data_IF_954019743086
#
_entry.id   IF_954019743086
#
_cell.length_a   1.000
_cell.length_b   1.000
_cell.length_c   1.000
_cell.angle_alpha   90.00
_cell.angle_beta   90.00
_cell.angle_gamma   90.00
#
_symmetry.space_group_name_H-M   'P 1'
#
loop_
_entity.id
_entity.type
_entity.pdbx_description
1 polymer ?
#
# COMPACT_ATOMS: atom_id res chain seq x y z
N UNK A 1 -4.21 16.76 -19.20
CA UNK A 1 -3.35 15.39 -18.89
C UNK A 1 -2.41 15.62 -17.23
N UNK A 2 -3.15 14.42 -16.35
CA UNK A 2 -1.81 14.16 -15.26
C UNK A 2 -0.57 13.90 -15.65
N UNK A 3 0.21 14.85 -14.82
CA UNK A 3 1.50 14.65 -15.24
C UNK A 3 2.20 13.53 -15.05
N UNK A 4 3.00 13.32 -15.90
CA UNK A 4 3.55 11.77 -16.38
C UNK A 4 4.75 11.91 -15.42
N UNK A 5 5.51 13.16 -15.17
CA UNK A 5 6.64 12.85 -14.09
C UNK A 5 6.55 12.95 -12.61
N UNK A 6 5.22 13.10 -12.75
CA UNK A 6 4.90 12.98 -11.06
C UNK A 6 4.30 10.95 -10.50
N UNK A 7 4.24 10.70 -9.51
CA UNK A 7 3.99 9.68 -8.50
C UNK A 7 3.35 10.20 -7.03
N UNK A 8 2.57 9.25 -7.40
CA UNK A 8 2.13 8.86 -5.91
C UNK A 8 2.42 8.11 -5.02
N UNK A 9 2.75 7.76 -4.26
CA UNK A 9 2.83 6.44 -3.03
C UNK A 9 2.29 6.59 -1.99
N UNK A 10 0.59 5.94 -1.97
CA UNK A 10 0.39 5.91 -0.56
C UNK A 10 -0.15 4.62 0.19
N UNK A 11 0.73 4.77 1.31
CA UNK A 11 0.62 3.74 2.49
C UNK A 11 -0.35 3.50 3.26
N UNK A 12 -1.42 2.17 3.72
CA UNK A 12 -1.73 2.20 4.36
C UNK A 12 -0.99 1.11 5.54
N UNK A 13 -0.90 1.41 6.56
CA UNK A 13 -0.43 0.65 7.53
C UNK A 13 -1.06 0.61 8.72
N UNK A 14 -0.83 -1.38 8.85
CA UNK A 14 -1.40 -2.09 10.02
C UNK A 14 -1.10 -1.39 11.18
N UNK A 15 -1.48 -1.13 12.53
CA UNK A 15 -0.98 -1.17 13.57
C UNK A 15 -1.72 -1.39 14.63
N UNK A 16 -2.43 -2.29 14.29
CA UNK A 16 -2.96 -2.88 15.19
C UNK A 16 -2.22 -4.26 16.35
N UNK A 17 -2.63 -4.43 17.63
CA UNK A 17 -1.88 -5.46 18.27
C UNK A 17 -1.23 -6.57 17.80
N UNK A 18 -1.86 -7.06 16.22
CA UNK A 18 -1.28 -8.43 16.43
C UNK A 18 0.49 -8.01 15.91
N UNK A 19 0.24 -6.45 15.19
CA UNK A 19 1.51 -6.33 14.24
C UNK A 19 2.89 -5.98 15.47
N UNK A 20 2.62 -6.26 16.61
CA UNK A 20 3.17 -6.16 18.12
C UNK A 20 4.78 -7.17 17.78
N UNK A 21 5.15 -8.69 17.35
CA UNK A 21 6.04 -9.22 16.71
C UNK A 21 6.39 -8.82 15.40
N UNK A 22 5.97 -8.05 14.74
CA UNK A 22 6.80 -7.33 13.67
C UNK A 22 7.15 -6.32 13.25
N UNK A 23 6.52 -5.16 14.06
CA UNK A 23 6.78 -3.47 14.20
C UNK A 23 8.04 -3.25 14.03
N UNK A 24 9.14 -3.77 14.45
CA UNK A 24 10.30 -3.03 14.51
C UNK A 24 10.88 -3.43 12.88
N UNK A 25 10.50 -4.73 12.22
CA UNK A 25 11.19 -4.74 11.00
C UNK A 25 10.12 -4.13 10.25
N UNK A 26 9.12 -3.97 10.06
CA UNK A 26 7.99 -3.06 9.23
C UNK A 26 8.39 -1.89 9.43
N UNK A 27 8.94 -0.89 10.59
CA UNK A 27 9.64 0.44 10.64
C UNK A 27 11.10 0.12 9.76
N UNK A 28 11.72 -0.56 9.71
CA UNK A 28 13.19 -0.65 9.04
C UNK A 28 12.84 -0.95 7.48
N UNK A 29 12.20 -1.89 7.31
CA UNK A 29 11.30 -2.33 6.25
C UNK A 29 11.12 -1.05 5.16
N UNK A 30 9.61 -0.62 6.00
CA UNK A 30 9.10 0.64 5.42
C UNK A 30 10.61 1.84 4.90
N UNK A 31 10.90 2.11 6.05
CA UNK A 31 12.11 3.25 5.62
C UNK A 31 13.27 2.81 4.51
N UNK A 32 13.50 1.48 4.41
CA UNK A 32 14.51 1.08 3.39
C UNK A 32 13.74 0.97 1.98
N UNK A 33 12.01 0.64 1.89
CA UNK A 33 11.52 1.31 0.96
C UNK A 33 11.15 2.61 0.47
N UNK A 34 11.36 3.44 1.34
CA UNK A 34 10.82 5.07 0.81
C UNK A 34 12.70 5.02 0.41
N UNK A 35 13.59 4.99 1.28
CA UNK A 35 15.07 4.90 0.43
C UNK A 35 15.29 4.20 -0.78
N UNK A 36 15.03 3.47 -0.83
CA UNK A 36 14.59 2.47 -2.48
C UNK A 36 14.18 3.89 -3.08
N UNK A 37 13.15 4.40 -2.81
CA UNK A 37 11.79 4.77 -3.93
C UNK A 37 12.74 6.18 -4.19
N UNK A 38 13.40 6.82 -2.95
CA UNK A 38 14.26 8.31 -3.60
C UNK A 38 15.16 8.38 -4.29
N UNK A 39 15.58 7.09 -4.86
CA UNK A 39 16.57 6.68 -5.92
C UNK A 39 16.49 6.85 -7.16
N UNK A 40 14.79 7.11 -7.35
CA UNK A 40 14.64 6.88 -8.79
C UNK A 40 14.13 8.14 -9.48
N UNK A 41 14.35 8.29 -11.10
CA UNK A 41 13.89 9.12 -11.20
C UNK A 41 12.45 9.48 -11.70
N UNK A 42 12.52 11.00 -11.45
CA UNK A 42 11.21 11.58 -11.49
C UNK A 42 10.90 12.46 -10.33
N UNK A 43 9.41 13.06 -9.76
CA UNK A 43 9.21 13.76 -8.92
C UNK A 43 8.00 12.14 -8.16
N UNK A 44 8.38 12.15 -6.96
CA UNK A 44 7.52 11.03 -5.63
C UNK A 44 6.74 11.88 -4.76
N UNK A 45 5.57 11.52 -4.40
CA UNK A 45 5.38 12.08 -2.77
C UNK A 45 4.70 11.19 -2.57
N UNK A 46 4.65 11.01 -1.33
CA UNK A 46 4.22 10.46 -0.03
C UNK A 46 2.83 10.65 0.59
N UNK A 47 1.59 9.79 0.74
CA UNK A 47 0.85 9.79 1.34
C UNK A 47 1.13 8.59 2.83
N UNK A 48 1.26 8.67 4.39
CA UNK A 48 1.09 7.44 5.00
C UNK A 48 -0.36 7.84 5.88
N UNK A 49 -0.74 6.64 5.94
CA UNK A 49 -1.97 6.29 6.76
C UNK A 49 -1.47 5.58 8.06
N UNK A 50 -2.03 5.15 9.17
CA UNK A 50 -1.64 4.21 10.01
C UNK A 50 -3.33 3.69 10.38
N UNK A 51 -3.46 2.31 11.02
CA UNK A 51 -4.87 2.33 11.57
C UNK A 51 -4.70 0.70 11.87
N UNK A 52 -5.95 1.17 13.15
CA UNK A 52 -5.54 -0.16 14.11
C UNK A 52 -7.69 -0.03 14.17
N UNK A 53 -8.41 -0.29 15.01
CA UNK A 53 -9.22 0.17 15.01
C UNK A 53 -10.30 1.71 15.25
N UNK A 54 -9.11 2.37 15.16
CA UNK A 54 -8.77 3.90 14.22
C UNK A 54 -8.27 3.94 13.18
N UNK A 55 -8.47 5.20 12.30
CA UNK A 55 -8.21 5.39 11.25
C UNK A 55 -7.05 6.85 11.39
N UNK A 56 -5.93 7.25 11.18
CA UNK A 56 -4.98 8.25 11.61
C UNK A 56 -4.38 8.24 10.28
N UNK A 57 -4.13 9.69 9.58
CA UNK A 57 -3.33 10.04 8.38
C UNK A 57 -2.23 10.85 9.07
N UNK A 58 -0.95 10.12 8.89
CA UNK A 58 0.27 10.70 9.41
C UNK A 58 0.60 11.92 8.95
N UNK A 59 0.76 11.39 7.27
CA UNK A 59 1.02 13.18 6.23
C UNK A 59 0.39 12.52 4.99
N UNK A 60 0.23 13.77 4.28
CA UNK A 60 -0.16 13.76 3.11
C UNK A 60 0.07 14.40 2.04
N UNK A 61 0.34 13.84 0.90
CA UNK A 61 1.27 14.42 -0.04
C UNK A 61 2.31 14.91 0.01
N UNK A 62 3.19 14.76 0.83
CA UNK A 62 4.81 15.23 1.21
C UNK A 62 5.69 14.79 0.30
N UNK A 63 6.34 15.38 -0.28
CA UNK A 63 7.79 14.92 -0.93
C UNK A 63 8.76 14.26 -0.68
N UNK A 64 9.30 13.19 -1.04
CA UNK A 64 9.55 11.66 -0.39
C UNK A 64 10.79 12.35 0.13
N UNK A 65 11.34 13.27 0.06
CA UNK A 65 12.67 13.50 0.44
C UNK A 65 12.60 13.96 2.12
N UNK A 66 11.50 14.64 2.28
CA UNK A 66 11.03 15.07 3.49
C UNK A 66 9.86 13.99 4.29
N UNK A 67 9.90 13.01 3.89
CA UNK A 67 9.60 11.43 4.47
C UNK A 67 10.00 10.95 5.85
N UNK A 68 10.00 11.24 6.84
CA UNK A 68 10.37 10.76 8.27
C UNK A 68 10.33 9.31 8.33
N UNK A 69 11.68 8.93 9.08
CA UNK A 69 11.58 7.59 9.79
C UNK A 69 10.43 6.70 10.52
N UNK A 70 9.58 5.54 10.09
CA UNK A 70 8.51 5.56 10.29
C UNK A 70 8.63 5.38 12.01
N UNK A 71 7.45 6.04 12.19
CA UNK A 71 6.82 5.40 13.81
C UNK A 71 5.25 4.92 13.67
N UNK A 72 5.89 3.46 14.81
CA UNK A 72 4.60 2.76 14.10
C UNK A 72 4.59 1.77 15.49
N UNK A 73 3.27 2.09 16.29
CA UNK A 73 3.38 1.73 17.66
C UNK A 73 2.34 0.59 17.46
N UNK A 74 2.10 -0.70 18.06
CA UNK A 74 0.88 -1.40 17.96
C UNK A 74 0.06 -1.42 18.86
N UNK A 75 -1.19 -1.35 18.70
CA UNK A 75 -2.43 -1.37 19.91
C UNK A 75 -3.61 -1.45 19.15
N UNK A 76 -5.22 -1.39 20.11
CA UNK A 76 -6.21 -1.82 19.61
C UNK A 76 -6.33 -2.87 18.52
N UNK A 77 -7.63 -3.15 17.95
CA UNK A 77 -7.87 -4.23 17.18
C UNK A 77 -7.99 -3.83 15.00
N UNK A 78 -8.43 -4.70 14.28
CA UNK A 78 -8.10 -4.49 13.40
C UNK A 78 -9.59 -4.04 12.42
N UNK A 79 -9.46 -2.47 12.27
CA UNK A 79 -10.47 -2.29 11.10
C UNK A 79 -10.18 -1.78 9.88
N UNK A 80 -9.72 -2.70 9.12
CA UNK A 80 -9.09 -2.97 7.38
C UNK A 80 -10.41 -2.46 6.91
N UNK A 81 -11.42 -2.64 7.03
CA UNK A 81 -12.32 -2.57 5.53
C UNK A 81 -12.53 -0.80 5.41
N UNK A 82 -13.39 -0.52 7.13
CA UNK A 82 -12.86 0.98 7.35
C UNK A 82 -11.97 1.96 7.19
N UNK A 83 -10.48 1.42 6.96
CA UNK A 83 -9.28 1.82 7.15
C UNK A 83 -8.96 1.86 5.22
N UNK A 84 -9.24 0.93 4.70
CA UNK A 84 -8.79 0.78 3.17
C UNK A 84 -10.40 1.86 2.72
N UNK A 85 -11.43 2.04 2.91
CA UNK A 85 -12.44 2.63 2.36
C UNK A 85 -11.83 4.52 2.79
N UNK A 86 -12.02 4.51 3.98
CA UNK A 86 -11.30 5.82 4.28
C UNK A 86 -10.25 6.74 3.24
N UNK A 87 -8.98 5.77 3.45
CA UNK A 87 -7.87 5.75 2.88
C UNK A 87 -8.15 6.65 1.19
N UNK A 88 -8.93 5.53 0.34
CA UNK A 88 -9.00 5.74 -1.31
C UNK A 88 -9.78 6.90 -0.96
N UNK A 89 -10.89 7.00 -0.62
CA UNK A 89 -11.77 8.23 -0.49
C UNK A 89 -11.11 9.74 -0.55
N UNK A 90 -10.48 9.60 0.41
CA UNK A 90 -9.16 10.48 0.95
C UNK A 90 -8.15 10.93 0.50
N UNK A 91 -7.95 10.08 -0.19
CA UNK A 91 -6.57 10.11 -1.49
C UNK A 91 -7.45 10.79 -3.04
N UNK A 92 -8.38 10.07 -3.02
CA UNK A 92 -9.50 10.85 -4.47
C UNK A 92 -10.08 11.70 -4.56
N UNK A 93 -10.74 12.10 -3.19
CA UNK A 93 -10.59 13.53 -3.04
C UNK A 93 -9.47 14.70 -3.19
N UNK A 94 -8.66 14.07 -1.84
CA UNK A 94 -7.14 15.51 -2.33
C UNK A 94 -7.06 15.28 -4.08
N UNK A 95 -7.08 14.37 -4.77
CA UNK A 95 -6.15 14.25 -6.42
C UNK A 95 -7.62 14.96 -7.31
N UNK A 96 -8.83 15.09 -6.74
CA UNK A 96 -9.86 15.46 -7.53
C UNK A 96 -9.95 17.26 -7.62
N UNK A 97 -9.48 17.68 -5.90
CA UNK A 97 -9.19 18.71 -6.13
C UNK A 97 -7.84 19.60 -6.67
N UNK A 98 -7.40 18.92 -7.17
CA UNK A 98 -6.07 19.33 -8.05
C UNK A 98 -6.37 19.77 -9.43
N UNK A 99 -5.88 20.74 -10.00
CA UNK A 99 -5.71 20.91 -11.46
C UNK A 99 -5.34 19.79 -12.16
N UNK A 100 -6.03 19.45 -13.32
CA UNK A 100 -5.46 17.73 -13.78
C UNK A 100 -3.93 17.96 -14.09
N UNK A 101 -3.21 18.84 -14.27
CA UNK A 101 -1.91 19.02 -15.24
C UNK A 101 -1.13 19.30 -13.56
N UNK A 102 -2.06 18.90 -12.34
CA UNK A 102 -0.72 18.56 -11.27
C UNK A 102 -1.16 17.41 -10.50
N UNK A 103 -1.96 16.65 -11.12
CA UNK A 103 -2.49 15.12 -10.41
C UNK A 103 -1.26 14.29 -10.96
N UNK A 104 -1.02 13.25 -9.95
CA UNK A 104 0.22 12.60 -10.38
C UNK A 104 -0.15 11.56 -11.28
N UNK A 105 0.95 11.19 -12.47
CA UNK A 105 0.82 10.29 -13.61
C UNK A 105 0.16 8.70 -13.34
N UNK A 106 0.59 8.23 -12.36
CA UNK A 106 1.33 7.24 -11.23
C UNK A 106 0.36 7.19 -9.96
N UNK A 107 -0.25 6.35 -9.58
CA UNK A 107 -0.67 6.12 -8.12
C UNK A 107 -0.58 4.96 -7.73
N UNK A 108 -0.02 4.74 -6.85
CA UNK A 108 0.14 3.03 -6.10
C UNK A 108 -0.45 3.63 -4.50
N UNK A 109 -1.20 2.40 -4.62
CA UNK A 109 -1.73 1.85 -2.54
C UNK A 109 -1.49 0.95 -2.17
N UNK A 110 -1.04 1.24 -1.32
CA UNK A 110 0.02 0.09 -0.84
C UNK A 110 -0.96 0.11 0.39
N UNK A 111 -1.44 -1.54 0.75
CA UNK A 111 -1.74 -1.75 2.13
C UNK A 111 -1.03 -2.88 2.60
N UNK A 112 -0.74 -3.00 4.21
CA UNK A 112 0.05 -3.75 4.70
C UNK A 112 -0.49 -4.01 5.86
N UNK A 113 -0.53 -5.26 6.43
CA UNK A 113 -1.51 -6.32 7.64
C UNK A 113 -1.18 -7.41 7.60
N UNK A 114 -0.99 -7.77 9.27
CA UNK A 114 -1.11 -8.75 9.60
C UNK A 114 -1.77 -9.42 10.60
N UNK A 115 -2.98 -8.87 10.47
CA UNK A 115 -4.45 -8.74 11.62
C UNK A 115 -5.39 -9.24 10.12
N UNK A 116 -6.83 -9.87 10.62
CA UNK A 116 -7.37 -10.59 10.04
C UNK A 116 -9.23 -8.93 10.90
N UNK A 117 -9.43 -8.74 9.78
CA UNK A 117 -10.62 -8.02 9.88
C UNK A 117 -11.51 -8.42 11.29
N UNK A 118 -11.77 -7.63 12.21
CA UNK A 118 -12.66 -8.08 12.97
C UNK A 118 -13.08 -6.77 14.03
N UNK A 119 -13.09 -5.35 13.55
CA UNK A 119 -13.46 -4.03 13.76
C UNK A 119 -13.93 -3.46 13.16
N UNK A 120 -13.99 -3.00 11.69
CA UNK A 120 -15.00 -2.09 10.71
C UNK A 120 -16.69 -2.33 10.88
N UNK A 121 -16.95 -0.81 10.41
CA UNK A 121 -18.44 -0.51 11.48
C UNK A 121 -18.98 0.28 9.97
N UNK A 122 -18.03 0.83 9.14
CA UNK A 122 -18.45 2.05 8.30
C UNK A 122 -18.53 1.07 6.82
N UNK A 123 -17.64 0.77 6.31
CA UNK A 123 -17.14 0.47 5.52
C UNK A 123 -17.19 -1.74 5.51
N UNK A 124 -18.62 -1.98 4.47
CA UNK A 124 -18.30 -3.61 3.69
C UNK A 124 -17.43 -3.63 3.32
N UNK A 125 -16.57 -5.10 3.43
CA UNK A 125 -16.09 -5.93 2.32
C UNK A 125 -16.42 -5.68 0.69
N UNK A 126 -17.49 -5.63 0.26
CA UNK A 126 -18.46 -5.30 -0.93
C UNK A 126 -17.93 -3.68 -1.42
N UNK A 127 -18.11 -2.86 -0.78
CA UNK A 127 -18.00 -1.34 -0.34
C UNK A 127 -16.87 -0.91 -1.12
N UNK A 128 -15.36 -1.63 -0.07
CA UNK A 128 -14.23 -1.84 -0.33
C UNK A 128 -13.51 -2.01 -1.76
N UNK A 129 -14.23 -3.68 -2.25
CA UNK A 129 -14.36 -4.05 -3.62
C UNK A 129 -14.62 -3.36 -4.77
N UNK A 130 -15.77 -2.77 -4.49
CA UNK A 130 -16.13 -1.81 -5.60
C UNK A 130 -15.48 -0.42 -5.78
N UNK A 131 -15.13 -0.05 -4.41
CA UNK A 131 -14.23 1.05 -4.57
C UNK A 131 -12.66 0.92 -5.22
N UNK A 132 -12.13 -0.43 -5.23
CA UNK A 132 -10.82 -0.36 -5.84
C UNK A 132 -10.75 -0.67 -7.38
N UNK A 133 -12.19 -1.62 -7.64
CA UNK A 133 -12.26 -2.00 -9.12
C UNK A 133 -12.88 -0.37 -9.56
N UNK A 134 -13.13 0.13 -9.25
CA UNK A 134 -13.74 1.73 -9.29
C UNK A 134 -12.30 1.99 -10.12
N UNK A 135 -11.59 2.58 -8.76
CA UNK A 135 -10.20 3.61 -8.64
C UNK A 135 -9.23 3.04 -9.79
N UNK A 136 -9.49 1.46 -10.06
CA UNK A 136 -8.23 1.00 -10.60
C UNK A 136 -8.79 1.43 -12.45
N UNK A 137 -10.22 1.17 -12.69
CA UNK A 137 -10.85 0.97 -13.77
C UNK A 137 -10.73 2.55 -14.44
N UNK A 138 -11.02 3.30 -13.66
CA UNK A 138 -11.39 5.02 -13.79
C UNK A 138 -10.52 5.54 -14.08
N UNK A 139 -9.20 5.44 -13.26
CA UNK A 139 -8.05 6.35 -13.18
C UNK A 139 -7.04 5.70 -12.82
N UNK A 140 -6.85 4.46 -13.37
CA UNK A 140 -5.58 3.50 -13.56
C UNK A 140 -4.50 3.10 -12.39
N UNK A 141 -5.38 3.82 -11.19
CA UNK A 141 -4.50 3.31 -10.13
C UNK A 141 -4.53 1.88 -9.95
N UNK A 142 -3.03 1.30 -8.74
CA UNK A 142 -2.77 0.66 -8.57
C UNK A 142 -2.94 0.26 -7.19
N UNK A 143 -3.06 -1.19 -7.10
CA UNK A 143 -3.39 -1.67 -5.54
C UNK A 143 -2.41 -2.55 -5.18
N UNK A 144 -1.84 -2.36 -4.35
CA UNK A 144 -0.82 -3.84 -3.53
C UNK A 144 -1.52 -4.21 -2.42
N UNK A 145 -1.19 -5.23 -2.07
CA UNK A 145 -1.57 -5.58 -0.63
C UNK A 145 -0.76 -6.98 0.13
N UNK A 146 -0.08 -6.62 1.15
CA UNK A 146 0.90 -7.45 1.78
C UNK A 146 0.48 -8.08 2.96
N UNK A 147 0.01 -9.19 3.30
CA UNK A 147 -0.18 -9.33 4.05
C UNK A 147 0.46 -11.11 5.23
N UNK A 148 0.88 -10.11 6.26
CA UNK A 148 1.88 -11.66 6.85
C UNK A 148 0.97 -12.62 7.67
N UNK A 149 1.71 -13.98 7.59
CA UNK A 149 0.97 -15.25 8.06
C UNK A 149 -0.71 -15.10 7.50
N UNK A 150 -1.04 -14.70 6.50
CA UNK A 150 -2.26 -15.39 6.36
C UNK A 150 -2.43 -15.65 4.77
N UNK A 151 -3.47 -15.82 4.05
CA UNK A 151 -3.76 -15.88 2.55
C UNK A 151 -4.09 -14.51 2.41
N UNK A 152 -2.88 -13.70 1.72
CA UNK A 152 -2.73 -12.57 1.16
C UNK A 152 -3.78 -12.32 -0.14
N UNK A 153 -3.43 -13.64 -1.06
CA UNK A 153 -4.23 -13.74 -2.30
C UNK A 153 -5.34 -13.45 -2.23
N UNK A 154 -6.43 -14.64 -1.25
CA UNK A 154 -7.57 -14.79 -0.99
C UNK A 154 -7.78 -13.39 -0.12
N UNK A 155 -7.84 -13.04 0.77
CA UNK A 155 -8.17 -11.99 1.52
C UNK A 155 -8.38 -11.23 0.76
N UNK A 156 -6.92 -10.33 -0.13
CA UNK A 156 -7.29 -9.38 -0.97
C UNK A 156 -7.81 -9.56 -2.00
N UNK A 157 -7.96 -10.63 -2.99
CA UNK A 157 -9.05 -11.12 -3.93
C UNK A 157 -10.43 -11.02 -3.55
N UNK A 158 -11.26 -11.02 -1.89
CA UNK A 158 -12.15 -10.93 -1.55
C UNK A 158 -12.75 -9.48 -1.67
N UNK A 159 -11.40 -8.66 -1.09
CA UNK A 159 -11.55 -6.34 -1.63
C UNK A 159 -10.78 -6.40 -2.52
N UNK A 160 -10.78 -7.26 -3.91
CA UNK A 160 -10.94 -6.44 -5.32
C UNK A 160 -9.12 -6.40 -5.37
N UNK A 161 -8.48 -6.91 -4.64
CA UNK A 161 -7.25 -6.65 -5.09
C UNK A 161 -6.79 -7.89 -5.88
N UNK A 162 -5.56 -7.62 -7.04
CA UNK A 162 -5.21 -8.23 -7.87
C UNK A 162 -4.61 -9.69 -7.22
N UNK A 163 -4.59 -11.06 -7.47
CA UNK A 163 -3.90 -12.14 -6.77
C UNK A 163 -2.38 -11.68 -7.49
N UNK A 164 -1.96 -11.40 -8.15
CA UNK A 164 -0.99 -11.17 -8.55
C UNK A 164 0.08 -9.76 -7.96
N UNK A 165 -0.79 -9.21 -7.62
CA UNK A 165 -0.63 -7.98 -6.80
C UNK A 165 -0.96 -7.87 -5.35
N UNK A 166 -1.12 -9.32 -4.78
CA UNK A 166 -1.70 -9.71 -3.69
C UNK A 166 -0.25 -10.49 -3.14
N UNK A 167 1.00 -10.45 -1.93
CA UNK A 167 2.02 -11.29 -1.52
C UNK A 167 1.98 -11.42 -0.29
N UNK A 168 1.57 -12.77 0.41
CA UNK A 168 1.80 -13.68 1.94
C UNK A 168 3.06 -13.57 2.09
N UNK A 169 3.52 -12.83 3.41
CA UNK A 169 5.23 -13.17 3.67
C UNK A 169 4.47 -13.50 5.00
N UNK A 170 5.91 -14.46 5.41
CA UNK A 170 6.16 -14.58 6.83
C UNK A 170 6.12 -13.49 7.70
N UNK A 171 5.84 -13.77 9.24
CA UNK A 171 5.65 -12.66 9.96
C UNK A 171 7.19 -12.86 10.59
N UNK A 172 8.27 -12.32 9.79
CA UNK A 172 9.84 -12.42 10.61
C UNK A 172 10.81 -11.29 9.65
N UNK A 173 11.46 -10.83 10.02
CA UNK A 173 12.73 -10.24 9.46
C UNK A 173 12.67 -9.97 8.57
N UNK A 174 13.19 -11.22 7.58
CA UNK A 174 13.14 -11.94 6.13
C UNK A 174 12.08 -11.97 5.39
N UNK A 175 11.05 -12.31 5.44
CA UNK A 175 9.56 -11.91 4.96
C UNK A 175 9.18 -10.39 4.82
N UNK A 176 9.43 -9.95 6.03
CA UNK A 176 8.98 -8.55 5.82
C UNK A 176 9.94 -7.61 4.79
N UNK A 177 11.21 -7.63 4.85
CA UNK A 177 11.78 -7.36 4.11
C UNK A 177 11.94 -7.91 2.75
N UNK A 178 11.64 -8.96 2.39
CA UNK A 178 11.54 -9.64 1.67
C UNK A 178 9.95 -8.71 0.86
N UNK A 179 8.94 -8.75 1.18
CA UNK A 179 7.69 -8.14 0.87
C UNK A 179 7.64 -6.66 0.23
N UNK A 180 8.69 -5.79 1.18
CA UNK A 180 8.65 -4.30 0.46
C UNK A 180 10.16 -4.31 -0.64
N UNK A 181 11.00 -5.25 -0.53
CA UNK A 181 11.86 -5.57 -1.42
C UNK A 181 10.74 -5.76 -3.05
N UNK A 182 9.86 -6.92 -3.23
CA UNK A 182 8.90 -6.88 -4.02
C UNK A 182 8.30 -6.03 -4.11
N UNK A 183 8.00 -5.11 -3.81
CA UNK A 183 6.95 -3.72 -3.95
C UNK A 183 8.32 -2.67 -4.88
N UNK A 184 9.51 -2.48 -3.99
CA UNK A 184 10.21 -2.11 -4.92
C UNK A 184 10.25 -2.49 -6.44
N UNK A 185 10.81 -3.68 -6.23
CA UNK A 185 11.22 -4.65 -7.43
C UNK A 185 9.49 -4.00 -8.52
N UNK A 186 8.88 -4.80 -8.16
CA UNK A 186 7.40 -4.47 -8.75
C UNK A 186 6.94 -2.79 -9.39
N UNK A 187 7.45 -1.33 -8.73
CA UNK A 187 7.71 -0.61 -9.06
C UNK A 187 8.62 0.31 -9.95
N UNK A 188 9.77 -0.52 -10.15
CA UNK A 188 10.55 -1.06 -11.36
C UNK A 188 10.03 -1.11 -12.31
N UNK A 189 9.60 -2.17 -12.35
CA UNK A 189 9.16 -2.76 -13.52
C UNK A 189 7.86 -1.79 -14.06
N UNK A 190 7.12 -1.24 -13.02
CA UNK A 190 6.34 -0.09 -13.75
C UNK A 190 6.89 0.75 -14.54
N UNK A 191 7.65 1.43 -13.58
CA UNK A 191 8.50 2.42 -13.84
C UNK A 191 8.52 2.75 -15.18
N UNK A 192 9.68 1.17 -15.70
CA UNK A 192 10.13 0.90 -16.82
C UNK A 192 9.43 0.49 -18.31
N UNK A 193 8.43 -0.19 -17.83
CA UNK A 193 7.08 -0.57 -19.22
C UNK A 193 6.48 0.57 -19.45
N UNK A 194 5.81 1.51 -18.28
CA UNK A 194 4.91 3.42 -17.94
C UNK A 194 3.70 2.44 -18.32
N UNK A 195 2.68 2.89 -19.23
CA UNK A 195 1.47 2.93 -19.63
C UNK A 195 0.91 1.24 -19.92
N UNK A 196 1.88 0.31 -19.76
CA UNK A 196 1.61 -1.02 -20.04
C UNK A 196 1.38 -2.00 -18.95
N UNK A 197 0.53 -3.02 -19.56
CA UNK A 197 0.68 -4.18 -18.13
C UNK A 197 1.46 -4.87 -17.56
N UNK A 198 2.17 -4.55 -16.24
CA UNK A 198 3.46 -5.20 -15.83
C UNK A 198 2.45 -6.30 -14.75
N UNK A 199 3.92 -7.63 -14.82
CA UNK A 199 3.23 -8.40 -13.99
C UNK A 199 3.39 -8.15 -12.84
N UNK A 200 2.29 -8.74 -11.82
CA UNK A 200 2.56 -8.53 -10.70
C UNK A 200 4.17 -9.36 -9.83
N UNK A 201 3.72 -9.55 -8.47
CA UNK A 201 4.66 -10.30 -7.81
C UNK A 201 5.14 -11.60 -8.88
N UNK A 202 6.19 -11.90 -8.74
CA UNK A 202 7.02 -13.66 -9.47
C UNK A 202 6.47 -14.42 -8.10
N UNK A 203 6.83 -15.82 -8.61
CA UNK A 203 6.89 -16.90 -7.93
C UNK A 203 8.57 -16.89 -7.33
N UNK A 204 9.04 -15.75 -7.59
CA UNK A 204 10.53 -15.79 -7.07
C UNK A 204 10.45 -14.84 -5.81
N UNK A 205 9.46 -13.52 -5.80
CA UNK A 205 9.44 -13.02 -4.74
C UNK A 205 8.45 -13.48 -3.72
N UNK A 206 7.34 -14.52 -4.20
CA UNK A 206 6.67 -15.40 -3.04
C UNK A 206 7.06 -16.37 -2.43
N UNK A 207 8.42 -17.04 -2.81
CA UNK A 207 9.56 -17.77 -2.49
C UNK A 207 10.12 -16.97 -1.20
N UNK A 208 10.81 -15.17 -1.55
CA UNK A 208 11.26 -14.82 -0.96
C UNK A 208 10.81 -14.26 0.53
N UNK A 209 9.49 -14.22 0.28
CA UNK A 209 8.74 -13.96 1.52
C UNK A 209 8.23 -14.60 2.41
N UNK A 210 8.13 -16.13 1.69
CA UNK A 210 8.23 -17.05 2.96
C UNK A 210 7.31 -18.47 2.07
N UNK A 211 6.80 -18.17 1.04
CA UNK A 211 5.99 -19.18 0.18
C UNK A 211 6.91 -19.87 -0.91
#
# INVERSE_FOLDING_TARGET
MPDPSLSLVAALLDRSGSMSSIADDTRGGFDTFIEAERGHDGTTVVTLAQFDDQYAMVYDSIPIYQVPLLYLVPRGMTALYDAVGKFVTEIGSSLAALPEGERPGSVTVLVMTDGQENSSREWSNQAVRELIEQQESQYGWDFVFLGANMDAVDTGSQMGFKADKSLTYDASSVGVSAAFSAVVDYQDRKRAHGMQQVDGFSERDRRRAGR
#
